data_IF_679817117709
#
_entry.id   IF_679817117709
#
_cell.length_a   1.000
_cell.length_b   1.000
_cell.length_c   1.000
_cell.angle_alpha   90.00
_cell.angle_beta   90.00
_cell.angle_gamma   90.00
#
_symmetry.space_group_name_H-M   'P 1'
#
loop_
_entity.id
_entity.type
_entity.pdbx_description
1 polymer ?
#
# COMPACT_ATOMS: atom_id res chain seq x y z
N UNK A 1 -0.31 10.61 -38.97
CA UNK A 1 -0.49 11.75 -38.56
C UNK A 1 -1.33 12.42 -37.24
N UNK A 2 -1.06 12.51 -36.24
CA UNK A 2 -1.73 13.33 -35.08
C UNK A 2 -2.97 14.67 -35.30
N UNK A 3 -4.42 13.61 -35.75
CA UNK A 3 -5.50 14.47 -36.18
C UNK A 3 -5.46 15.08 -34.96
N UNK A 4 -5.95 15.15 -33.93
CA UNK A 4 -5.72 15.70 -32.47
C UNK A 4 -5.69 15.60 -30.98
N UNK A 5 -4.70 16.45 -30.76
CA UNK A 5 -3.55 15.84 -29.35
C UNK A 5 -4.66 15.80 -28.34
N UNK A 6 -5.88 16.01 -28.02
CA UNK A 6 -7.07 15.80 -27.16
C UNK A 6 -7.37 14.07 -26.98
N UNK A 7 -7.76 13.82 -28.18
CA UNK A 7 -8.00 12.31 -28.96
C UNK A 7 -6.70 11.53 -28.43
N UNK A 8 -5.72 12.09 -29.08
CA UNK A 8 -4.64 11.09 -28.46
C UNK A 8 -4.22 10.84 -27.35
N UNK A 9 -4.51 11.74 -25.96
CA UNK A 9 -4.32 11.99 -24.87
C UNK A 9 -5.33 11.05 -23.88
N UNK A 10 -6.89 11.08 -24.73
CA UNK A 10 -7.78 10.14 -23.80
C UNK A 10 -7.59 8.87 -24.26
N UNK A 11 -6.97 8.82 -25.29
CA UNK A 11 -6.85 7.28 -25.89
C UNK A 11 -5.67 6.87 -25.13
N UNK A 12 -4.45 7.60 -24.82
CA UNK A 12 -3.47 7.27 -24.23
C UNK A 12 -4.06 6.55 -22.29
N UNK A 13 -4.42 8.01 -22.27
CA UNK A 13 -4.79 7.45 -20.60
C UNK A 13 -5.91 5.88 -20.39
N UNK A 14 -6.95 5.67 -21.39
CA UNK A 14 -7.92 4.15 -21.26
C UNK A 14 -7.05 3.42 -21.55
N UNK A 15 -5.99 3.47 -22.81
CA UNK A 15 -5.05 2.26 -22.75
C UNK A 15 -4.30 2.06 -21.53
N UNK A 16 -3.48 3.02 -20.78
CA UNK A 16 -2.75 3.26 -19.91
C UNK A 16 -3.90 2.34 -18.63
N UNK A 17 -5.38 3.13 -18.49
CA UNK A 17 -6.23 2.16 -17.13
C UNK A 17 -5.97 0.86 -17.40
N UNK A 18 -6.49 0.19 -18.27
CA UNK A 18 -6.85 -1.15 -19.21
C UNK A 18 -5.63 -1.64 -19.09
N UNK A 19 -4.56 -1.48 -19.07
CA UNK A 19 -3.09 -2.58 -19.22
C UNK A 19 -2.29 -2.26 -17.82
N UNK A 20 -2.25 -0.86 -17.06
CA UNK A 20 -1.36 -0.85 -16.37
C UNK A 20 -1.68 -1.54 -14.87
N UNK A 21 -2.97 -1.53 -14.58
CA UNK A 21 -3.13 -2.39 -13.69
C UNK A 21 -2.93 -2.41 -12.07
N UNK A 22 -2.81 -1.26 -11.87
CA UNK A 22 -2.27 -0.60 -10.92
C UNK A 22 -3.35 0.16 -9.86
N UNK A 23 -2.24 0.11 -8.59
CA UNK A 23 -2.99 0.65 -7.63
C UNK A 23 -1.79 1.13 -6.59
N UNK A 24 -2.88 2.37 -5.80
CA UNK A 24 -2.08 2.95 -4.97
C UNK A 24 -2.69 2.73 -3.57
N UNK A 25 -2.14 2.03 -2.77
CA UNK A 25 -3.00 1.56 -1.48
C UNK A 25 -1.99 2.28 0.12
N UNK A 26 -2.70 2.40 0.99
CA UNK A 26 -2.48 3.24 2.11
C UNK A 26 -2.25 1.48 3.07
N UNK A 27 -0.55 1.40 3.14
CA UNK A 27 -0.54 0.34 4.48
C UNK A 27 -0.64 0.80 5.74
N UNK A 28 -0.57 2.10 6.02
CA UNK A 28 -0.31 2.09 7.62
C UNK A 28 -0.46 4.04 7.72
N UNK A 29 -1.33 4.21 8.35
CA UNK A 29 -1.44 5.82 9.05
C UNK A 29 -0.34 5.78 9.94
N UNK A 30 0.60 6.64 10.50
CA UNK A 30 0.99 6.51 11.63
C UNK A 30 0.39 7.52 12.81
N UNK A 31 0.38 7.17 14.10
CA UNK A 31 0.02 8.41 15.54
C UNK A 31 -1.11 7.56 16.16
N UNK A 32 -0.85 8.37 17.17
CA UNK A 32 -2.39 7.44 18.35
C UNK A 32 -3.37 8.15 18.15
N UNK A 33 -3.66 8.92 16.88
CA UNK A 33 -5.42 9.47 16.55
C UNK A 33 -5.56 7.87 16.24
N UNK A 34 -4.77 7.21 15.37
CA UNK A 34 -5.43 6.19 14.11
C UNK A 34 -5.10 4.84 14.79
N UNK A 35 -5.73 4.61 15.72
CA UNK A 35 -5.69 3.50 16.71
C UNK A 35 -6.43 2.60 15.83
N UNK A 36 -6.04 1.29 15.61
CA UNK A 36 -7.28 0.10 15.04
C UNK A 36 -7.85 -0.47 16.13
N UNK A 37 -9.24 -1.55 15.66
CA UNK A 37 -10.17 -1.80 16.63
C UNK A 37 -9.19 -2.36 17.88
N UNK A 38 -8.09 -2.74 17.81
CA UNK A 38 -7.31 -3.33 18.85
C UNK A 38 -6.57 -2.38 19.90
N UNK A 39 -6.72 -1.11 19.66
CA UNK A 39 -6.20 0.00 20.56
C UNK A 39 -4.81 0.17 20.25
N UNK A 40 -4.55 -0.75 18.75
CA UNK A 40 -2.90 -0.57 18.67
C UNK A 40 -2.59 1.09 17.62
N UNK A 41 -1.23 1.28 17.71
CA UNK A 41 -0.93 2.31 16.81
C UNK A 41 0.46 2.55 16.62
N UNK A 42 1.00 3.03 15.48
CA UNK A 42 3.06 3.15 15.17
C UNK A 42 2.78 4.41 15.35
N UNK A 43 3.87 5.12 15.89
CA UNK A 43 4.20 6.36 15.53
C UNK A 43 5.17 6.54 14.23
N UNK A 44 5.02 7.81 13.69
CA UNK A 44 5.75 8.23 12.72
C UNK A 44 6.86 7.28 12.31
N UNK A 45 7.66 7.46 13.52
CA UNK A 45 9.31 7.08 13.29
C UNK A 45 9.54 5.13 13.10
N UNK A 46 8.50 4.49 13.97
CA UNK A 46 8.15 3.37 13.99
C UNK A 46 7.56 3.00 12.27
N UNK A 47 6.86 3.58 11.76
CA UNK A 47 6.12 3.22 10.18
C UNK A 47 7.13 3.58 9.31
N UNK A 48 8.32 4.32 9.41
CA UNK A 48 9.10 4.81 8.76
C UNK A 48 9.97 3.86 8.39
N UNK A 49 10.87 3.39 10.09
CA UNK A 49 11.83 1.94 9.89
C UNK A 49 10.93 0.42 9.58
N UNK A 50 9.68 0.58 9.73
CA UNK A 50 9.19 -0.67 9.56
C UNK A 50 8.87 -0.20 7.83
N UNK A 51 8.83 0.41 7.21
CA UNK A 51 8.76 1.21 5.65
C UNK A 51 9.82 0.16 5.16
N UNK A 52 11.32 1.39 5.76
CA UNK A 52 12.64 0.79 5.71
C UNK A 52 12.87 -0.86 5.49
N UNK A 53 12.66 -1.73 6.71
CA UNK A 53 12.88 -3.19 6.84
C UNK A 53 12.18 -4.00 5.80
N UNK A 54 10.60 -3.99 5.63
CA UNK A 54 10.17 -4.08 4.20
C UNK A 54 10.87 -4.26 3.17
N UNK A 55 10.90 -2.81 2.70
CA UNK A 55 12.04 -2.65 1.55
C UNK A 55 12.85 -3.37 1.48
N UNK A 56 13.92 -3.45 2.44
CA UNK A 56 15.21 -4.12 2.45
C UNK A 56 15.05 -5.92 2.47
N UNK A 57 13.78 -6.01 2.88
CA UNK A 57 13.04 -7.65 2.66
C UNK A 57 12.10 -7.97 1.54
N UNK A 58 12.20 -7.11 0.84
CA UNK A 58 11.33 -7.54 -0.61
C UNK A 58 11.52 -8.79 -0.93
N UNK A 59 12.25 -9.36 -1.49
CA UNK A 59 12.90 -10.51 -2.06
C UNK A 59 12.60 -11.67 -1.04
N UNK A 60 12.79 -11.57 0.05
CA UNK A 60 12.22 -12.68 1.11
C UNK A 60 10.88 -12.77 1.95
N UNK A 61 10.40 -11.94 1.24
CA UNK A 61 8.61 -11.65 2.56
C UNK A 61 8.11 -12.07 1.42
N UNK A 62 7.23 -13.08 1.24
CA UNK A 62 5.60 -13.69 0.61
C UNK A 62 4.58 -12.49 1.01
N UNK A 63 4.73 -11.38 0.25
CA UNK A 63 3.68 -10.65 0.97
C UNK A 63 2.13 -11.26 0.65
N UNK A 64 1.54 -11.40 1.73
CA UNK A 64 0.42 -11.79 2.51
C UNK A 64 0.02 -10.32 2.25
N UNK A 65 -0.68 -9.88 1.35
CA UNK A 65 -1.22 -8.99 0.67
C UNK A 65 -2.76 -9.44 0.97
N UNK A 66 -3.42 -8.27 1.28
CA UNK A 66 -4.97 -8.62 1.23
C UNK A 66 -5.51 -10.17 1.69
N UNK A 67 -4.88 -10.72 2.89
CA UNK A 67 -4.66 -11.91 2.90
C UNK A 67 -4.95 -12.76 2.74
N UNK A 68 -4.26 -12.86 0.95
CA UNK A 68 -4.31 -14.17 0.21
C UNK A 68 -2.61 -14.46 0.28
N UNK A 69 -2.95 -15.97 -0.16
CA UNK A 69 -1.89 -16.66 0.78
C UNK A 69 -1.09 -16.82 -0.71
N UNK A 70 0.22 -16.71 -0.64
CA UNK A 70 1.29 -16.75 -1.34
C UNK A 70 1.04 -16.70 -3.02
N UNK A 71 0.78 -15.76 -3.26
CA UNK A 71 -0.34 -15.36 -5.09
C UNK A 71 1.14 -14.59 -5.80
N UNK A 72 1.74 -15.23 -6.97
CA UNK A 72 2.00 -14.25 -7.89
C UNK A 72 1.36 -13.87 -8.62
N UNK A 73 0.04 -13.57 -8.08
CA UNK A 73 -0.99 -12.92 -8.71
C UNK A 73 -0.90 -11.09 -8.78
N UNK A 74 0.72 -10.79 -8.14
CA UNK A 74 0.66 -9.42 -7.74
C UNK A 74 2.41 -8.96 -7.49
N UNK A 75 2.58 -7.92 -7.97
CA UNK A 75 3.83 -7.56 -7.58
C UNK A 75 3.37 -6.01 -7.46
N UNK A 76 4.65 -5.97 -5.94
CA UNK A 76 4.88 -5.14 -5.65
C UNK A 76 5.58 -3.90 -6.48
N UNK A 77 5.72 -3.25 -6.59
CA UNK A 77 6.12 -2.02 -7.40
C UNK A 77 6.90 -1.09 -6.78
N UNK A 78 6.65 -0.16 -5.68
CA UNK A 78 6.84 0.45 -4.94
C UNK A 78 6.34 0.70 -3.56
N UNK A 79 7.29 0.85 -2.70
CA UNK A 79 6.34 0.85 -1.20
C UNK A 79 7.29 2.38 -0.68
N UNK A 80 7.01 3.28 -0.24
CA UNK A 80 7.69 4.89 0.43
C UNK A 80 6.72 5.31 1.26
N UNK A 81 7.68 6.20 2.17
CA UNK A 81 6.39 6.81 2.72
C UNK A 81 5.88 8.74 2.34
N UNK A 82 4.91 8.61 1.97
CA UNK A 82 4.24 9.98 1.64
C UNK A 82 5.12 11.19 2.42
N UNK A 83 5.66 12.48 1.51
CA UNK A 83 6.17 13.29 2.05
C UNK A 83 5.56 14.61 2.34
N UNK A 84 4.10 14.42 1.27
CA UNK A 84 3.63 15.42 1.42
C UNK A 84 1.56 15.18 1.99
N UNK A 85 1.41 16.24 2.43
CA UNK A 85 -0.45 15.83 2.65
C UNK A 85 -0.69 16.22 0.71
N UNK A 86 -1.86 15.76 0.61
CA UNK A 86 -2.22 15.18 -0.45
C UNK A 86 -3.91 15.00 -0.13
N UNK A 87 -4.17 14.89 -1.46
CA UNK A 87 -6.08 14.22 -1.68
C UNK A 87 -6.06 13.32 -3.34
N UNK A 88 -5.87 12.06 -3.07
CA UNK A 88 -6.18 11.48 -4.03
C UNK A 88 -7.28 11.70 -5.01
N UNK A 89 -6.64 10.97 -6.06
CA UNK A 89 -7.99 11.24 -7.51
C UNK A 89 -9.67 11.17 -6.38
N UNK A 90 -9.44 10.06 -5.92
CA UNK A 90 -11.35 9.58 -5.27
C UNK A 90 -11.67 10.53 -4.30
N UNK A 91 -11.19 11.47 -3.73
CA UNK A 91 -11.05 12.27 -2.73
C UNK A 91 -10.58 12.24 -1.09
N UNK A 92 -9.81 11.08 -1.30
CA UNK A 92 -8.90 10.63 0.20
C UNK A 92 -8.06 11.55 0.37
N UNK A 93 -7.74 11.71 1.58
CA UNK A 93 -7.07 12.55 2.40
C UNK A 93 -5.81 11.47 2.65
N UNK A 94 -4.42 11.87 2.48
CA UNK A 94 -3.49 11.21 2.73
C UNK A 94 -2.59 12.12 3.11
N UNK A 95 -2.12 11.98 4.50
CA UNK A 95 -1.30 12.99 5.10
C UNK A 95 0.17 12.47 5.34
N UNK A 96 0.84 13.61 5.20
CA UNK A 96 2.42 13.13 5.51
C UNK A 96 2.81 11.90 6.39
N UNK A 97 3.64 11.23 6.15
CA UNK A 97 4.28 10.14 7.40
C UNK A 97 3.37 8.89 6.82
N UNK A 98 1.94 8.47 6.29
CA UNK A 98 1.60 7.66 5.77
C UNK A 98 2.45 6.38 4.85
N UNK A 99 2.50 5.32 5.19
CA UNK A 99 3.06 4.80 4.19
C UNK A 99 2.29 3.96 3.45
N UNK A 100 2.54 4.09 1.75
CA UNK A 100 2.12 3.79 0.74
C UNK A 100 2.74 2.99 0.02
N UNK A 101 1.93 2.17 -0.88
CA UNK A 101 2.37 1.15 -1.74
C UNK A 101 1.97 0.89 -2.95
N UNK A 102 2.21 0.74 -4.08
CA UNK A 102 1.84 0.71 -5.73
C UNK A 102 1.70 -1.08 -6.03
N UNK A 103 1.12 -1.11 -6.37
CA UNK A 103 0.85 -2.64 -6.57
C UNK A 103 0.14 -2.83 -8.09
N UNK A 104 0.91 -3.79 -8.69
CA UNK A 104 0.64 -4.39 -9.94
C UNK A 104 -0.37 -5.77 -9.84
N UNK A 105 -1.50 -5.74 -10.66
CA UNK A 105 -2.25 -7.20 -10.15
C UNK A 105 -2.64 -8.08 -11.48
N UNK A 106 -2.61 -9.18 -11.57
CA UNK A 106 -2.93 -10.00 -12.47
C UNK A 106 -4.19 -9.75 -13.39
N UNK A 107 -4.37 -9.73 -14.85
CA UNK A 107 -5.72 -9.56 -15.01
C UNK A 107 -6.29 -10.26 -14.08
N UNK A 108 -6.69 -11.15 -13.78
CA UNK A 108 -7.54 -12.07 -12.61
C UNK A 108 -7.51 -11.23 -11.56
N UNK A 109 -6.92 -10.79 -10.87
CA UNK A 109 -6.86 -10.48 -9.48
C UNK A 109 -7.32 -8.86 -9.86
N UNK A 110 -7.02 -7.85 -10.91
CA UNK A 110 -7.50 -6.99 -11.03
C UNK A 110 -9.16 -6.85 -11.25
N UNK A 111 -9.98 -7.76 -11.63
CA UNK A 111 -11.12 -7.87 -12.10
C UNK A 111 -11.47 -7.85 -10.71
N UNK A 112 -11.15 -8.86 -9.41
CA UNK A 112 -11.91 -8.68 -8.07
C UNK A 112 -11.19 -7.37 -7.60
N UNK A 113 -10.19 -6.48 -8.05
CA UNK A 113 -10.41 -5.28 -7.29
C UNK A 113 -11.15 -4.59 -7.78
N UNK A 114 -11.44 -4.61 -9.45
CA UNK A 114 -12.16 -3.69 -9.94
C UNK A 114 -14.19 -3.64 -8.97
N UNK A 115 -13.99 -5.07 -8.65
CA UNK A 115 -15.41 -5.87 -8.32
C UNK A 115 -15.93 -5.28 -7.15
N UNK A 116 -14.91 -4.53 -5.97
CA UNK A 116 -14.28 -4.26 -4.58
C UNK A 116 -14.39 -5.43 -4.27
N UNK A 117 -13.87 -6.69 -4.65
CA UNK A 117 -13.85 -7.79 -3.46
C UNK A 117 -12.28 -7.72 -3.27
N UNK A 118 -11.58 -6.84 -3.55
CA UNK A 118 -10.12 -6.53 -2.84
C UNK A 118 -10.11 -4.73 -2.15
N UNK A 119 -10.31 -5.00 -0.95
CA UNK A 119 -10.65 -3.15 -0.74
C UNK A 119 -9.33 -2.81 0.03
N UNK A 120 -8.40 -3.46 0.17
CA UNK A 120 -7.48 -2.80 1.41
C UNK A 120 -6.03 -3.76 1.17
N UNK A 121 -5.41 -3.59 2.25
CA UNK A 121 -3.82 -3.99 2.35
C UNK A 121 -3.74 -3.89 3.62
N UNK A 122 -3.46 -5.69 3.84
CA UNK A 122 -2.74 -5.98 5.00
C UNK A 122 -1.58 -6.49 5.20
N UNK A 123 -0.36 -6.42 5.56
CA UNK A 123 1.31 -6.70 5.54
C UNK A 123 1.21 -7.67 7.42
N UNK A 124 1.58 -8.47 7.15
CA UNK A 124 1.90 -9.41 8.28
C UNK A 124 2.98 -9.25 8.71
N UNK A 125 3.38 -8.81 9.95
CA UNK A 125 4.88 -8.52 10.58
C UNK A 125 5.04 -9.15 11.98
N UNK A 126 6.04 -8.77 12.69
CA UNK A 126 6.47 -8.77 13.79
C UNK A 126 6.86 -7.31 14.35
N UNK A 127 6.34 -7.50 15.75
CA UNK A 127 6.30 -6.04 16.59
C UNK A 127 6.02 -6.52 17.94
N UNK A 128 6.71 -5.48 18.89
CA UNK A 128 6.77 -5.61 20.39
C UNK A 128 5.18 -4.47 20.50
N UNK A 129 4.18 -4.66 21.18
CA UNK A 129 3.08 -3.72 21.61
C UNK A 129 3.61 -3.29 23.08
N UNK A 130 3.05 -2.36 23.41
CA UNK A 130 3.19 -1.82 25.02
C UNK A 130 1.61 -1.76 25.10
N UNK A 131 1.42 -2.84 26.06
CA UNK A 131 -0.17 -3.16 26.67
C UNK A 131 -0.59 -1.85 27.31
N UNK A 132 -0.17 -1.09 28.28
CA UNK A 132 -0.53 0.02 28.49
C UNK A 132 -1.07 1.36 27.94
N UNK A 133 -0.09 1.21 26.47
CA UNK A 133 -0.23 2.19 25.70
C UNK A 133 -1.00 2.07 24.40
N UNK A 134 -0.89 0.70 23.93
CA UNK A 134 -1.31 -0.43 22.59
C UNK A 134 0.00 0.20 21.40
N UNK A 135 0.97 1.43 21.57
CA UNK A 135 2.03 1.40 21.17
C UNK A 135 2.85 0.32 20.54
N UNK A 136 2.83 -0.07 18.91
CA UNK A 136 3.42 -0.68 18.50
C UNK A 136 5.13 -0.36 18.15
N UNK A 137 6.17 -1.05 18.87
CA UNK A 137 7.38 -0.74 18.19
C UNK A 137 8.05 -1.71 17.46
N UNK A 138 9.60 -1.35 17.09
CA UNK A 138 10.30 -2.47 16.66
C UNK A 138 9.53 -3.72 15.66
N UNK A 139 9.29 -3.12 14.31
CA UNK A 139 7.88 -3.63 13.40
C UNK A 139 9.25 -4.39 12.47
N UNK A 140 9.70 -5.27 12.35
CA UNK A 140 10.37 -6.60 11.25
C UNK A 140 9.75 -7.38 10.75
N UNK A 141 9.58 -7.54 9.26
CA UNK A 141 9.67 -8.23 8.33
C UNK A 141 10.11 -9.50 7.96
N UNK A 142 11.70 -9.59 8.24
CA UNK A 142 12.50 -10.53 8.29
C UNK A 142 11.89 -11.94 8.65
N UNK A 143 11.93 -12.47 7.92
CA UNK A 143 12.03 -14.22 7.77
C UNK A 143 13.21 -15.09 8.94
N UNK A 144 12.84 -15.34 10.07
CA UNK A 144 14.23 -15.84 10.53
C UNK A 144 14.09 -17.58 10.51
#
# INVERSE_FOLDING_TARGET
MIKNLKELILKSEKQKTEEERISVEVVYVPGEQERDAHGQWMSAQTVQAACEDFNDNLHNISPNLFHLSNTNKFEIIKSWINEIDMVSPTGQEVKEGTWLVKLRYSPELWLEKKAGKIQGVSIGCRGVVDQQTGEISQVSFSPD
#
